data_IF_719357094399
#
_entry.id   IF_719357094399
#
_cell.length_a   1.000
_cell.length_b   1.000
_cell.length_c   1.000
_cell.angle_alpha   90.00
_cell.angle_beta   90.00
_cell.angle_gamma   90.00
#
_symmetry.space_group_name_H-M   'P 1'
#
loop_
_entity.id
_entity.type
_entity.pdbx_description
1 polymer ?
#
# COMPACT_ATOMS: atom_id res chain seq x y z
N UNK A 1 -35.38 71.89 -30.80
CA UNK A 1 -35.09 70.80 -29.49
C UNK A 1 -34.97 69.27 -29.82
N UNK A 2 -34.80 68.78 -30.88
CA UNK A 2 -34.45 67.34 -31.10
C UNK A 2 -32.59 67.16 -31.07
N UNK A 3 -32.43 68.16 -31.88
CA UNK A 3 -30.32 68.27 -31.58
C UNK A 3 -29.94 68.57 -30.35
N UNK A 4 -30.18 68.77 -29.18
CA UNK A 4 -30.06 68.97 -27.67
C UNK A 4 -30.18 67.39 -27.02
N UNK A 5 -31.62 66.61 -27.95
CA UNK A 5 -31.60 65.47 -27.24
C UNK A 5 -30.20 64.64 -27.48
N UNK A 6 -30.12 64.52 -29.00
CA UNK A 6 -28.57 63.93 -29.22
C UNK A 6 -27.71 64.19 -28.70
N UNK A 7 -27.31 65.29 -28.58
CA UNK A 7 -25.96 65.39 -27.76
C UNK A 7 -26.08 65.28 -26.41
N UNK A 8 -26.96 65.20 -25.54
CA UNK A 8 -27.09 64.62 -24.66
C UNK A 8 -26.83 62.91 -24.52
N UNK A 9 -27.27 62.43 -25.36
CA UNK A 9 -27.67 61.09 -25.28
C UNK A 9 -26.17 60.73 -25.50
N UNK A 10 -25.60 61.29 -26.50
CA UNK A 10 -23.71 61.03 -27.18
C UNK A 10 -23.06 61.60 -26.12
N UNK A 11 -23.20 62.71 -25.12
CA UNK A 11 -22.19 62.43 -23.79
C UNK A 11 -22.52 61.40 -22.59
N UNK A 12 -23.61 61.05 -22.63
CA UNK A 12 -24.16 59.68 -22.16
C UNK A 12 -23.42 58.47 -22.00
N UNK A 13 -23.08 58.48 -23.09
CA UNK A 13 -22.57 57.05 -24.00
C UNK A 13 -21.01 57.60 -23.90
N UNK A 14 -20.43 58.42 -23.63
CA UNK A 14 -18.64 58.96 -23.99
C UNK A 14 -18.35 58.55 -22.29
N UNK A 15 -19.31 58.70 -21.45
CA UNK A 15 -19.18 58.56 -19.61
C UNK A 15 -18.90 57.18 -19.33
N UNK A 16 -19.70 55.93 -20.09
CA UNK A 16 -19.03 54.56 -19.81
C UNK A 16 -18.16 54.23 -20.24
N UNK A 17 -17.64 54.47 -20.91
CA UNK A 17 -16.11 54.05 -22.18
C UNK A 17 -15.14 54.21 -20.94
N UNK A 18 -15.01 55.19 -19.83
CA UNK A 18 -14.44 55.84 -18.85
C UNK A 18 -13.89 54.88 -17.70
N UNK A 19 -14.62 53.84 -17.17
CA UNK A 19 -14.55 53.37 -15.90
C UNK A 19 -14.28 52.03 -16.49
N UNK A 20 -13.99 51.07 -17.51
CA UNK A 20 -13.77 50.17 -17.56
C UNK A 20 -12.00 49.74 -18.01
N UNK A 21 -11.33 50.56 -18.35
CA UNK A 21 -9.78 50.60 -18.15
C UNK A 21 -9.17 50.62 -17.00
N UNK A 22 -9.51 51.34 -15.84
CA UNK A 22 -8.88 51.22 -14.56
C UNK A 22 -8.88 49.84 -13.61
N UNK A 23 -10.37 49.36 -13.88
CA UNK A 23 -10.31 47.98 -13.29
C UNK A 23 -9.79 46.88 -13.54
N UNK A 24 -9.52 46.87 -15.20
CA UNK A 24 -8.82 45.83 -15.84
C UNK A 24 -7.47 45.69 -15.36
N UNK A 25 -6.58 47.21 -15.44
CA UNK A 25 -5.26 47.21 -14.94
C UNK A 25 -5.07 47.34 -13.55
N UNK A 26 -6.22 47.26 -12.87
CA UNK A 26 -5.61 47.41 -11.02
C UNK A 26 -6.37 45.40 -10.64
N UNK A 27 -6.76 44.65 -11.74
CA UNK A 27 -7.13 43.02 -11.50
C UNK A 27 -5.83 42.78 -12.07
N UNK A 28 -5.34 43.27 -13.41
CA UNK A 28 -4.07 42.36 -13.66
C UNK A 28 -2.74 42.75 -13.20
N UNK A 29 -2.24 44.18 -11.93
CA UNK A 29 -1.47 44.23 -11.23
C UNK A 29 -1.72 43.34 -9.90
N UNK A 30 -2.45 43.29 -9.32
CA UNK A 30 -2.99 42.21 -8.54
C UNK A 30 -3.01 40.72 -9.17
N UNK A 31 -3.46 40.57 -9.90
CA UNK A 31 -3.07 38.94 -10.04
C UNK A 31 -1.44 38.82 -10.67
N UNK A 32 -0.54 39.57 -10.99
CA UNK A 32 0.58 39.33 -11.09
C UNK A 32 1.38 39.24 -9.36
N UNK A 33 0.90 40.18 -8.73
CA UNK A 33 1.43 40.21 -7.51
C UNK A 33 0.89 39.17 -6.63
N UNK A 34 -0.18 38.29 -6.36
CA UNK A 34 -0.70 37.43 -5.93
C UNK A 34 0.26 36.11 -6.76
N UNK A 35 0.50 36.32 -8.00
CA UNK A 35 1.31 35.08 -8.97
C UNK A 35 2.90 35.08 -8.35
N UNK A 36 3.58 36.04 -8.05
CA UNK A 36 4.76 36.64 -7.13
C UNK A 36 4.78 35.81 -5.56
N UNK A 37 3.81 36.01 -5.28
CA UNK A 37 3.61 35.88 -3.67
C UNK A 37 4.10 34.48 -3.95
N UNK A 38 2.94 33.88 -4.84
CA UNK A 38 2.75 32.34 -4.78
C UNK A 38 3.63 31.70 -5.14
N UNK A 39 4.99 32.60 -5.79
CA UNK A 39 6.06 31.93 -6.44
C UNK A 39 7.26 31.43 -5.23
N UNK A 40 6.82 32.77 -4.64
CA UNK A 40 7.56 33.00 -3.53
C UNK A 40 7.31 31.81 -2.47
N UNK A 41 6.25 31.88 -2.26
CA UNK A 41 5.82 30.92 -0.87
C UNK A 41 6.26 29.55 -1.46
N UNK A 42 6.09 28.84 -2.37
CA UNK A 42 6.44 27.66 -3.17
C UNK A 42 7.82 27.45 -3.39
N UNK A 43 8.75 28.68 -3.42
CA UNK A 43 9.99 28.27 -3.63
C UNK A 43 10.77 27.91 -1.85
N UNK A 44 10.02 28.87 -1.00
CA UNK A 44 10.22 28.77 0.73
C UNK A 44 10.10 27.02 1.06
N UNK A 45 8.95 26.60 0.27
CA UNK A 45 8.68 25.40 1.15
C UNK A 45 9.74 24.73 0.36
N UNK A 46 10.06 24.69 -0.60
CA UNK A 46 10.75 23.81 -1.18
C UNK A 46 12.04 23.85 -0.30
N UNK A 47 13.23 25.37 0.00
CA UNK A 47 13.92 25.02 0.58
C UNK A 47 13.96 24.65 1.89
N UNK A 48 12.85 25.15 2.74
CA UNK A 48 12.44 24.18 4.32
C UNK A 48 11.74 22.69 4.27
N UNK A 49 11.94 22.39 2.96
CA UNK A 49 11.47 20.83 2.59
C UNK A 49 13.34 20.35 2.25
N UNK A 50 14.05 20.77 1.39
CA UNK A 50 15.71 20.30 1.54
C UNK A 50 16.00 20.67 3.20
N UNK A 51 15.58 21.11 3.57
CA UNK A 51 16.13 21.56 5.33
C UNK A 51 16.05 20.60 6.35
N UNK A 52 14.47 19.96 6.19
CA UNK A 52 14.40 18.65 6.61
C UNK A 52 13.20 18.98 7.61
N UNK A 53 12.46 20.77 7.22
CA UNK A 53 11.35 21.23 8.43
C UNK A 53 10.45 21.12 7.46
N UNK A 54 9.48 19.61 7.77
CA UNK A 54 8.53 19.47 6.44
C UNK A 54 7.50 19.97 7.02
N UNK A 55 7.22 20.38 8.18
CA UNK A 55 5.86 21.17 8.43
C UNK A 55 5.97 22.09 7.96
N UNK A 56 7.19 22.85 7.87
CA UNK A 56 7.03 24.28 7.64
C UNK A 56 7.35 24.51 6.20
N UNK A 57 7.87 23.38 5.90
CA UNK A 57 7.66 23.24 4.07
C UNK A 57 6.10 22.88 3.46
N UNK A 58 5.51 22.16 4.41
CA UNK A 58 4.16 22.25 3.91
C UNK A 58 3.08 23.01 4.01
N UNK A 59 3.38 23.98 5.70
CA UNK A 59 2.57 25.25 5.56
C UNK A 59 3.16 26.07 4.21
N UNK A 60 4.27 26.25 3.69
CA UNK A 60 4.57 27.10 2.92
C UNK A 60 3.84 26.88 1.29
N UNK A 61 3.42 25.37 1.15
CA UNK A 61 3.05 24.93 -0.15
C UNK A 61 1.43 25.27 -0.06
N UNK A 62 0.81 24.99 1.16
CA UNK A 62 -0.31 25.33 1.52
C UNK A 62 -0.59 26.70 1.33
N UNK A 63 0.28 27.49 1.76
CA UNK A 63 -0.04 29.10 1.58
C UNK A 63 0.20 29.52 0.08
N UNK A 64 1.01 28.58 -0.63
CA UNK A 64 1.31 28.91 -2.06
C UNK A 64 -0.01 28.89 -2.87
N UNK A 65 -0.52 27.41 -2.67
CA UNK A 65 -1.98 26.93 -3.28
C UNK A 65 -2.89 27.80 -2.86
N UNK A 66 -3.07 28.22 -1.65
CA UNK A 66 -4.33 29.34 -1.52
C UNK A 66 -4.06 30.72 -1.64
N UNK A 67 -2.76 31.14 -2.23
CA UNK A 67 -2.68 32.15 -2.68
C UNK A 67 -3.07 32.74 -3.76
N UNK A 68 -3.00 31.68 -4.42
CA UNK A 68 -3.40 31.53 -6.25
C UNK A 68 -3.63 30.22 -7.06
N UNK A 69 -5.30 29.80 -6.39
CA UNK A 69 -5.64 28.99 -6.62
C UNK A 69 -6.01 27.97 -7.66
N UNK A 70 -6.00 28.92 -8.59
CA UNK A 70 -6.34 29.02 -10.41
C UNK A 70 -5.40 29.09 -11.03
N UNK A 71 -3.69 28.64 -10.44
CA UNK A 71 -2.93 28.49 -11.40
C UNK A 71 -2.54 27.00 -11.47
N UNK A 72 -2.04 26.51 -12.48
CA UNK A 72 -0.82 25.47 -12.60
C UNK A 72 -0.37 24.70 -11.30
N UNK A 73 0.55 25.88 -10.60
CA UNK A 73 1.03 25.29 -9.39
C UNK A 73 0.16 24.92 -8.12
N UNK A 74 -0.90 25.75 -8.12
CA UNK A 74 -1.74 25.59 -7.44
C UNK A 74 -2.27 23.61 -6.70
N UNK A 75 -2.10 22.41 -7.78
CA UNK A 75 -2.18 21.58 -7.67
C UNK A 75 -0.79 20.91 -7.38
N UNK A 76 -0.03 21.58 -8.22
CA UNK A 76 1.87 21.18 -7.82
C UNK A 76 1.98 21.15 -5.81
N UNK A 77 1.48 22.38 -5.59
CA UNK A 77 1.80 22.89 -4.34
C UNK A 77 0.88 22.32 -3.58
N UNK A 78 -0.16 21.53 -3.48
CA UNK A 78 -0.70 20.70 -2.70
C UNK A 78 0.22 19.14 -2.67
N UNK A 79 0.16 18.87 -3.48
CA UNK A 79 0.97 17.43 -3.88
C UNK A 79 2.41 17.84 -2.98
N UNK A 80 2.79 18.82 -3.52
CA UNK A 80 4.05 18.52 -2.19
C UNK A 80 4.23 18.98 -1.07
N UNK A 81 2.59 19.16 -0.37
CA UNK A 81 2.70 19.74 0.37
C UNK A 81 2.32 18.47 1.48
N UNK A 82 1.46 17.36 0.66
CA UNK A 82 0.91 15.89 1.52
C UNK A 82 2.61 15.27 1.12
N UNK A 83 3.64 15.30 0.24
CA UNK A 83 5.04 15.01 0.03
C UNK A 83 6.24 15.37 0.75
N UNK A 84 5.81 16.50 1.54
CA UNK A 84 6.13 16.70 2.87
C UNK A 84 6.18 16.56 4.19
N UNK A 85 4.82 15.96 4.13
CA UNK A 85 4.54 15.59 5.99
C UNK A 85 4.95 13.76 5.41
N UNK A 86 4.97 13.06 4.19
CA UNK A 86 4.93 12.09 4.19
C UNK A 86 6.98 11.41 4.15
N UNK A 87 7.47 12.51 3.78
CA UNK A 87 9.04 12.59 3.71
C UNK A 87 9.39 12.36 5.42
N UNK A 88 9.02 12.64 6.46
CA UNK A 88 9.14 12.36 8.00
C UNK A 88 8.20 12.13 8.72
N UNK A 89 7.47 11.10 8.01
CA UNK A 89 6.81 10.29 8.61
C UNK A 89 5.06 10.50 9.40
N UNK A 90 4.70 11.51 8.75
CA UNK A 90 4.17 12.53 8.89
C UNK A 90 2.43 11.57 8.22
N UNK A 91 2.52 10.06 8.40
CA UNK A 91 1.39 9.50 7.50
C UNK A 91 0.23 10.21 7.79
N UNK A 92 -0.57 10.64 8.97
CA UNK A 92 -1.86 10.91 8.97
C UNK A 92 -2.13 12.49 8.37
N UNK A 93 -1.50 13.61 7.95
CA UNK A 93 -1.42 14.62 7.73
C UNK A 93 -1.00 14.61 6.81
N UNK A 94 -0.35 13.69 6.19
CA UNK A 94 -0.07 13.05 4.66
C UNK A 94 -0.98 12.67 3.91
N UNK A 95 -1.89 12.21 4.57
CA UNK A 95 -3.25 11.08 4.06
C UNK A 95 -4.26 12.66 3.92
N UNK A 96 -4.29 13.13 4.92
CA UNK A 96 -5.39 13.98 5.38
C UNK A 96 -5.18 15.29 3.60
N UNK A 97 -3.92 15.64 3.03
CA UNK A 97 -3.68 16.12 1.83
C UNK A 97 -3.52 15.73 1.06
N UNK A 98 -3.51 14.34 0.73
CA UNK A 98 -3.52 13.57 -0.28
C UNK A 98 -5.21 13.03 -0.51
N UNK A 99 -5.81 12.58 0.17
CA UNK A 99 -7.49 12.73 -0.11
C UNK A 99 -8.14 14.00 -0.49
N UNK A 100 -7.40 15.39 0.20
CA UNK A 100 -7.92 16.26 -0.32
C UNK A 100 -7.51 16.73 -1.71
N UNK A 101 -6.38 16.52 -2.30
CA UNK A 101 -5.65 16.69 -3.82
C UNK A 101 -6.52 15.69 -4.37
N UNK A 102 -6.93 14.72 -4.05
CA UNK A 102 -7.36 13.86 -5.21
C UNK A 102 -9.05 14.31 -4.97
N UNK A 103 -9.86 15.01 -4.20
CA UNK A 103 -10.92 15.17 -4.01
C UNK A 103 -11.11 16.26 -5.05
N UNK A 104 -10.21 17.65 -4.60
CA UNK A 104 -9.77 18.92 -5.09
C UNK A 104 -9.83 18.76 -6.53
N UNK A 105 -8.16 18.10 -7.04
CA UNK A 105 -7.62 18.35 -8.35
C UNK A 105 -7.95 16.68 -8.60
N UNK A 106 -9.41 16.30 -9.16
CA UNK A 106 -9.88 14.45 -9.66
C UNK A 106 -9.27 14.44 -10.79
N UNK A 107 -8.99 15.25 -11.95
CA UNK A 107 -8.48 15.46 -13.31
C UNK A 107 -6.88 16.01 -13.22
N UNK A 108 -6.28 15.74 -12.03
CA UNK A 108 -4.75 16.30 -12.40
C UNK A 108 -3.89 14.74 -12.68
N UNK A 109 -3.01 15.06 -14.03
CA UNK A 109 -1.96 14.36 -14.46
C UNK A 109 -1.42 13.32 -13.23
N UNK A 110 -1.32 13.83 -12.51
CA UNK A 110 -0.72 12.83 -11.18
C UNK A 110 -1.30 12.71 -10.19
N UNK A 111 -2.28 12.44 -10.51
CA UNK A 111 -3.27 11.11 -9.44
C UNK A 111 -3.24 9.92 -9.19
N UNK A 112 -2.44 9.49 -10.45
CA UNK A 112 -1.63 7.91 -10.59
C UNK A 112 -0.54 8.53 -9.22
N UNK A 113 0.07 9.21 -8.99
CA UNK A 113 1.31 9.33 -7.98
C UNK A 113 1.11 9.73 -6.67
N UNK A 114 -0.11 10.50 -6.59
CA UNK A 114 -1.52 10.71 -5.36
C UNK A 114 -1.82 9.62 -4.75
N UNK A 115 -2.60 9.27 -5.70
CA UNK A 115 -2.97 7.51 -4.74
C UNK A 115 -1.68 6.47 -4.10
N UNK A 116 -0.82 6.47 -5.15
CA UNK A 116 0.31 5.61 -4.91
C UNK A 116 0.84 5.69 -3.60
N UNK A 117 0.87 7.58 -3.32
CA UNK A 117 1.82 7.68 -1.94
C UNK A 117 0.76 7.70 -0.83
N UNK A 118 -0.78 8.21 -1.22
CA UNK A 118 -1.50 7.55 -0.44
C UNK A 118 -1.12 6.01 0.12
N UNK A 119 -1.37 4.80 -0.90
CA UNK A 119 -1.10 3.76 -0.30
C UNK A 119 0.29 3.17 -0.02
N UNK A 120 1.64 3.99 0.19
CA UNK A 120 2.35 4.04 0.93
C UNK A 120 2.34 5.00 2.63
N UNK A 121 1.76 5.98 2.48
CA UNK A 121 1.29 6.41 3.90
C UNK A 121 0.49 5.17 4.59
N UNK A 122 -0.26 4.53 3.98
CA UNK A 122 -0.92 3.51 4.79
C UNK A 122 0.13 2.34 4.94
N UNK A 123 0.77 1.88 4.01
CA UNK A 123 1.73 0.83 3.96
C UNK A 123 2.83 0.80 4.70
N UNK A 124 3.55 1.91 5.11
CA UNK A 124 4.34 2.16 6.18
C UNK A 124 4.28 2.19 7.64
N UNK A 125 2.60 2.26 7.80
CA UNK A 125 2.31 2.38 9.17
C UNK A 125 1.87 0.33 9.47
N UNK A 126 2.03 -0.31 8.63
CA UNK A 126 1.71 -1.64 8.82
C UNK A 126 3.06 -2.22 10.13
N UNK A 127 2.91 -2.18 11.07
CA UNK A 127 3.68 -2.77 12.18
C UNK A 127 3.95 -4.53 12.50
N UNK A 128 2.77 -4.96 13.08
CA UNK A 128 2.96 -6.36 12.98
C UNK A 128 1.74 -6.63 12.42
N UNK A 129 1.93 -7.99 11.63
CA UNK A 129 0.71 -8.92 10.99
C UNK A 129 -0.11 -9.48 12.31
N UNK A 130 0.16 -9.21 13.80
CA UNK A 130 -1.03 -9.55 14.87
C UNK A 130 -1.59 -8.49 15.65
N UNK A 131 -1.23 -7.67 14.77
CA UNK A 131 -1.71 -6.16 15.74
C UNK A 131 -3.16 -5.78 14.22
N UNK A 132 -3.44 -4.28 14.48
CA UNK A 132 -4.10 -3.47 13.57
C UNK A 132 -3.75 -3.86 12.10
N UNK A 133 -5.55 -4.48 11.56
CA UNK A 133 -5.58 -4.94 10.16
C UNK A 133 -6.15 -3.46 9.54
N UNK A 134 -6.43 -2.44 10.30
CA UNK A 134 -6.92 -1.56 9.33
C UNK A 134 -6.20 -0.54 8.25
N UNK A 135 -4.89 -0.81 8.38
CA UNK A 135 -3.66 0.25 7.78
C UNK A 135 -3.08 -0.94 6.66
N UNK A 136 -3.06 -2.32 6.83
CA UNK A 136 -3.14 -3.20 6.00
C UNK A 136 -4.11 -3.32 5.01
N UNK A 137 -5.79 -3.33 5.35
CA UNK A 137 -6.80 -3.16 4.29
C UNK A 137 -6.81 -2.01 3.70
N UNK A 138 -6.48 -0.76 4.18
CA UNK A 138 -6.74 0.62 3.72
C UNK A 138 -5.18 0.73 2.59
N UNK A 139 -4.39 0.30 2.71
CA UNK A 139 -3.23 -0.25 2.21
C UNK A 139 -3.43 -0.92 0.45
N UNK A 140 -4.21 -2.23 0.58
CA UNK A 140 -4.80 -3.04 0.00
C UNK A 140 -5.60 -2.85 -1.51
N UNK A 141 -6.81 -1.90 -0.32
CA UNK A 141 -7.18 -1.62 -1.25
C UNK A 141 -6.93 0.10 -2.25
N UNK A 142 -6.52 0.80 -1.54
CA UNK A 142 -5.73 1.98 -2.38
C UNK A 142 -5.14 1.35 -3.80
N UNK A 143 -3.86 0.43 -3.36
CA UNK A 143 -3.04 0.24 -4.36
C UNK A 143 -3.89 -1.27 -5.30
N UNK A 144 -4.65 -1.51 -5.10
CA UNK A 144 -5.53 -2.26 -6.09
C UNK A 144 -6.19 -1.16 -6.83
N UNK A 145 -6.96 0.14 -6.08
CA UNK A 145 -7.88 1.13 -6.95
C UNK A 145 -6.68 1.89 -7.84
N UNK A 146 -5.58 1.99 -8.06
CA UNK A 146 -4.39 2.37 -8.22
C UNK A 146 -4.23 1.93 -9.43
N UNK A 147 -3.96 0.36 -9.31
CA UNK A 147 -3.84 -0.60 -10.51
C UNK A 147 -5.00 -0.42 -11.26
N UNK A 148 -5.99 -0.56 -11.20
CA UNK A 148 -7.33 -0.67 -12.00
C UNK A 148 -7.19 0.59 -12.40
N UNK A 149 -7.05 2.03 -11.76
CA UNK A 149 -7.37 3.07 -12.86
C UNK A 149 -6.14 3.73 -13.91
N UNK A 150 -5.41 3.29 -12.96
CA UNK A 150 -3.51 3.45 -13.77
C UNK A 150 -2.85 2.39 -14.46
N UNK A 151 -3.22 1.26 -15.01
CA UNK A 151 -2.65 0.46 -14.87
C UNK A 151 -0.90 -0.09 -16.04
N UNK A 152 -0.61 0.52 -16.16
CA UNK A 152 0.27 1.21 -16.80
C UNK A 152 1.52 2.36 -16.79
N UNK A 153 1.08 2.65 -15.89
CA UNK A 153 2.49 3.75 -15.06
C UNK A 153 3.22 2.76 -14.20
N UNK A 154 4.78 3.04 -13.70
CA UNK A 154 5.43 2.53 -13.38
C UNK A 154 4.81 2.32 -11.41
N UNK A 155 4.45 3.09 -11.15
CA UNK A 155 3.35 3.46 -9.68
C UNK A 155 2.70 2.16 -9.43
N UNK A 156 1.80 1.60 -10.98
CA UNK A 156 1.59 0.50 -10.50
C UNK A 156 1.65 -0.99 -10.65
N UNK A 157 2.88 -0.83 -11.47
CA UNK A 157 4.45 -1.66 -11.48
C UNK A 157 4.72 -1.94 -10.03
N UNK A 158 5.04 -0.99 -9.37
CA UNK A 158 5.59 -1.27 -7.52
C UNK A 158 4.39 -1.61 -6.81
N UNK A 159 2.99 -1.09 -7.27
CA UNK A 159 2.11 -1.17 -5.99
C UNK A 159 1.86 -2.77 -6.00
N UNK A 160 1.92 -3.33 -7.33
CA UNK A 160 1.80 -4.91 -7.20
C UNK A 160 2.31 -5.80 -6.87
N UNK A 161 3.90 -4.86 -6.34
CA UNK A 161 5.10 -5.59 -5.50
C UNK A 161 4.35 -5.49 -4.12
N UNK A 162 3.85 -4.78 -3.82
CA UNK A 162 3.58 -4.17 -2.35
C UNK A 162 2.35 -4.73 -2.77
N UNK A 163 1.66 -5.08 -3.40
CA UNK A 163 0.13 -6.18 -2.83
C UNK A 163 0.82 -7.69 -2.54
N UNK A 164 1.52 -7.74 -3.41
CA UNK A 164 2.29 -9.24 -2.93
C UNK A 164 2.43 -9.59 -1.41
N UNK A 165 3.17 -8.61 -0.79
CA UNK A 165 3.98 -8.39 0.08
C UNK A 165 2.57 -7.91 1.30
N UNK A 166 1.72 -7.35 0.95
CA UNK A 166 0.94 -7.86 1.98
C UNK A 166 -0.40 -8.40 1.80
N UNK A 167 0.24 -9.27 0.81
CA UNK A 167 -0.77 -10.58 0.69
C UNK A 167 -0.01 -11.95 1.48
N UNK A 168 1.14 -11.63 1.83
CA UNK A 168 2.38 -12.12 2.25
C UNK A 168 2.14 -11.88 3.70
N UNK A 169 1.77 -11.31 4.56
CA UNK A 169 1.20 -10.29 5.71
C UNK A 169 -0.18 -11.34 6.01
N UNK A 170 -0.91 -11.16 5.17
CA UNK A 170 -2.17 -11.60 5.57
C UNK A 170 -2.15 -12.76 5.59
N UNK A 171 -1.81 -13.63 4.51
CA UNK A 171 -1.72 -15.17 4.61
C UNK A 171 -0.99 -15.82 5.74
N UNK A 172 0.21 -14.50 6.71
CA UNK A 172 0.78 -15.24 7.61
C UNK A 172 -0.18 -15.11 8.46
N UNK A 173 -0.86 -14.37 8.85
CA UNK A 173 -1.71 -14.18 10.04
C UNK A 173 -2.93 -15.48 9.62
N UNK A 174 -3.20 -15.76 8.93
CA UNK A 174 -4.36 -16.97 8.53
C UNK A 174 -3.40 -17.96 9.35
N UNK A 175 -1.79 -18.29 8.40
CA UNK A 175 -1.16 -19.65 9.53
C UNK A 175 -1.70 -19.45 11.04
N UNK A 176 -1.05 -18.03 11.10
CA UNK A 176 -0.81 -17.94 12.73
C UNK A 176 -2.12 -18.35 13.50
N UNK A 177 -3.19 -17.59 13.02
CA UNK A 177 -4.41 -18.10 13.99
C UNK A 177 -5.20 -19.31 13.68
N UNK A 178 -4.91 -20.03 12.10
CA UNK A 178 -4.97 -21.32 12.28
C UNK A 178 -4.38 -22.47 12.91
N UNK A 179 -3.25 -22.56 13.24
CA UNK A 179 -2.24 -23.43 14.09
C UNK A 179 -2.49 -22.85 15.45
N UNK A 180 -3.24 -21.84 15.92
CA UNK A 180 -3.60 -21.54 17.31
C UNK A 180 -4.91 -22.66 17.32
N UNK A 181 -6.12 -22.41 16.42
CA UNK A 181 -7.34 -23.10 16.83
C UNK A 181 -6.97 -24.97 16.69
N UNK A 182 -5.82 -25.06 15.32
CA UNK A 182 -5.33 -26.53 15.97
C UNK A 182 -5.15 -26.81 17.19
N UNK A 183 -3.91 -26.32 17.45
CA UNK A 183 -3.81 -26.31 19.33
C UNK A 183 -5.06 -26.88 19.69
N UNK A 184 -5.76 -25.71 20.19
CA UNK A 184 -6.95 -25.98 21.10
C UNK A 184 -7.96 -26.93 20.39
N UNK A 185 -7.64 -27.61 19.54
CA UNK A 185 -8.65 -28.36 18.99
C UNK A 185 -9.83 -28.13 18.33
N UNK A 186 -9.81 -27.07 17.90
CA UNK A 186 -10.90 -26.72 17.30
C UNK A 186 -10.92 -27.10 15.70
N UNK A 187 -11.03 -27.63 15.01
CA UNK A 187 -11.15 -27.87 13.90
C UNK A 187 -11.56 -27.41 12.94
N UNK A 188 -12.90 -26.73 13.50
CA UNK A 188 -13.96 -26.24 12.08
C UNK A 188 -13.25 -24.67 11.99
N UNK A 189 -12.88 -23.99 12.90
CA UNK A 189 -12.06 -22.46 12.63
C UNK A 189 -10.66 -22.68 11.68
N UNK A 190 -10.03 -23.99 12.48
CA UNK A 190 -8.86 -23.92 11.78
C UNK A 190 -8.63 -23.88 10.28
N UNK A 191 -10.15 -25.28 9.93
CA UNK A 191 -9.92 -25.17 8.49
C UNK A 191 -10.13 -24.38 7.79
N UNK A 192 -11.53 -23.33 8.26
CA UNK A 192 -11.93 -22.10 7.46
C UNK A 192 -10.59 -21.30 7.27
N UNK A 193 -9.73 -21.04 8.11
CA UNK A 193 -8.63 -20.11 8.22
C UNK A 193 -7.53 -21.03 7.18
N UNK A 194 -6.77 -21.96 7.03
CA UNK A 194 -6.09 -22.50 6.45
C UNK A 194 -7.13 -22.07 5.21
N UNK A 195 -8.18 -22.69 4.63
CA UNK A 195 -8.57 -22.67 3.43
C UNK A 195 -8.78 -20.76 2.52
N UNK A 196 -9.25 -20.05 3.78
CA UNK A 196 -8.92 -18.81 3.47
C UNK A 196 -7.62 -18.36 2.65
N UNK A 197 -6.33 -19.23 3.00
CA UNK A 197 -5.04 -18.72 2.62
C UNK A 197 -5.12 -19.71 1.17
N UNK A 198 -5.91 -20.32 0.96
CA UNK A 198 -5.61 -21.18 -0.82
C UNK A 198 -7.22 -20.47 -1.28
N UNK A 199 -7.91 -20.21 -1.11
CA UNK A 199 -8.90 -19.49 -2.20
C UNK A 199 -8.62 -17.73 -1.92
N UNK A 200 -8.15 -17.08 -1.18
CA UNK A 200 -7.60 -15.64 -1.29
C UNK A 200 -6.20 -15.13 -1.41
N UNK A 201 -5.08 -16.18 -1.32
CA UNK A 201 -3.63 -15.95 -1.02
C UNK A 201 -2.82 -16.70 -1.64
N UNK A 202 -3.26 -17.77 -2.80
CA UNK A 202 -2.89 -18.63 -3.46
C UNK A 202 -1.55 -18.90 -4.04
N UNK A 203 -0.81 -17.49 -4.23
CA UNK A 203 0.04 -17.04 -4.71
C UNK A 203 0.99 -17.03 -3.37
N UNK A 204 0.84 -17.17 -2.24
CA UNK A 204 1.83 -16.97 -1.19
C UNK A 204 2.49 -18.22 -0.91
N UNK A 205 3.58 -17.84 0.23
CA UNK A 205 4.55 -18.99 0.24
C UNK A 205 3.79 -19.92 1.13
N UNK A 206 2.77 -19.49 2.02
CA UNK A 206 2.60 -20.05 2.93
C UNK A 206 0.63 -21.08 2.38
N UNK A 207 0.87 -21.09 1.25
CA UNK A 207 -0.25 -22.17 0.43
C UNK A 207 0.18 -23.36 0.60
N UNK A 208 1.55 -23.55 0.73
CA UNK A 208 2.40 -25.47 0.65
C UNK A 208 1.52 -26.04 2.07
N UNK A 209 2.21 -24.51 3.21
CA UNK A 209 1.85 -24.99 4.81
C UNK A 209 -0.14 -25.41 4.94
N UNK A 210 -0.28 -24.39 3.88
CA UNK A 210 -2.27 -24.16 4.65
C UNK A 210 -2.34 -25.81 3.78
N UNK A 211 -2.63 -25.81 2.67
CA UNK A 211 -2.50 -27.60 2.55
C UNK A 211 -2.07 -28.26 3.11
N UNK A 212 -0.84 -28.74 3.67
CA UNK A 212 -0.78 -30.10 4.70
C UNK A 212 -1.30 -29.70 6.10
N UNK A 213 -1.54 -28.82 6.78
CA UNK A 213 -2.23 -28.56 7.68
C UNK A 213 -3.95 -28.99 7.72
N UNK A 214 -4.44 -28.87 6.06
CA UNK A 214 -5.55 -29.20 5.86
C UNK A 214 -5.70 -30.58 5.64
N UNK A 215 -5.08 -31.37 4.90
CA UNK A 215 -4.29 -32.75 5.12
C UNK A 215 -4.54 -33.53 6.89
N UNK A 216 -4.19 -32.69 7.58
CA UNK A 216 -3.26 -32.96 9.12
C UNK A 216 -4.72 -33.18 9.76
N UNK A 217 -5.39 -31.89 10.19
CA UNK A 217 -7.08 -31.93 10.42
C UNK A 217 -7.84 -33.31 10.02
N UNK A 218 -8.01 -33.05 8.55
CA UNK A 218 -8.89 -33.92 8.15
C UNK A 218 -8.49 -35.26 8.33
N UNK A 219 -7.44 -35.80 7.84
CA UNK A 219 -6.93 -37.49 8.97
C UNK A 219 -7.66 -37.46 10.36
N UNK A 220 -7.06 -36.16 10.66
CA UNK A 220 -7.51 -36.66 12.67
C UNK A 220 -8.65 -36.65 12.69
N UNK A 221 -10.17 -35.78 11.61
CA UNK A 221 -11.03 -35.98 12.19
C UNK A 221 -12.03 -37.39 11.70
N UNK A 222 -10.68 -38.21 10.58
CA UNK A 222 -11.55 -39.43 10.11
C UNK A 222 -11.98 -39.01 8.70
N UNK A 223 -11.83 -37.93 8.33
CA UNK A 223 -12.58 -37.72 6.88
C UNK A 223 -11.12 -37.84 5.46
N UNK A 224 -10.74 -39.19 5.65
CA UNK A 224 -9.58 -39.37 4.93
C UNK A 224 -9.84 -38.77 3.44
N UNK A 225 -10.64 -39.06 3.06
CA UNK A 225 -10.89 -38.69 1.60
C UNK A 225 -10.77 -37.18 1.04
N UNK A 226 -10.99 -36.37 2.16
CA UNK A 226 -10.64 -34.98 2.03
C UNK A 226 -9.50 -35.38 2.52
N UNK A 227 -8.93 -35.71 2.81
CA UNK A 227 -7.22 -35.22 3.55
C UNK A 227 -6.41 -35.65 2.10
N UNK A 228 -6.95 -36.78 1.54
CA UNK A 228 -6.56 -37.25 0.69
C UNK A 228 -6.53 -36.38 -0.97
N UNK A 229 -7.77 -35.62 -0.91
CA UNK A 229 -7.74 -34.54 -2.32
C UNK A 229 -6.97 -33.45 -1.63
N UNK A 230 -6.76 -32.82 -0.51
CA UNK A 230 -5.56 -31.98 -0.69
C UNK A 230 -4.24 -32.62 -0.14
N UNK A 231 -4.07 -33.78 0.53
CA UNK A 231 -2.69 -34.25 -0.16
C UNK A 231 -2.20 -34.57 -1.93
N UNK A 232 -3.14 -34.25 -2.27
CA UNK A 232 -2.68 -35.03 -4.07
C UNK A 232 -2.88 -33.11 -4.98
N UNK A 233 -3.69 -32.45 -4.30
CA UNK A 233 -3.17 -31.00 -4.75
C UNK A 233 -1.84 -30.41 -4.30
N UNK A 234 -1.39 -30.78 -3.11
CA UNK A 234 -0.34 -30.30 -2.51
C UNK A 234 0.57 -31.01 -3.57
N UNK A 235 0.82 -32.48 -3.84
CA UNK A 235 1.58 -32.95 -4.50
C UNK A 235 1.59 -32.62 -5.92
N UNK A 236 0.41 -32.14 -6.61
CA UNK A 236 0.27 -31.80 -7.92
C UNK A 236 0.98 -30.59 -7.98
N UNK A 237 0.97 -29.95 -7.60
CA UNK A 237 1.62 -28.30 -7.16
C UNK A 237 3.23 -27.98 -6.62
N UNK A 238 3.22 -29.40 -5.66
CA UNK A 238 4.59 -29.01 -4.74
C UNK A 238 5.56 -29.88 -4.14
N UNK A 239 5.71 -30.97 -5.38
CA UNK A 239 5.69 -32.21 -5.00
C UNK A 239 7.85 -32.28 -4.38
N UNK A 240 8.22 -31.36 -4.70
CA UNK A 240 9.53 -31.21 -4.14
C UNK A 240 9.51 -30.67 -2.20
N UNK A 241 8.26 -30.07 -2.01
CA UNK A 241 8.10 -29.33 -0.76
C UNK A 241 8.14 -30.18 0.28
N UNK A 242 8.85 -29.45 1.58
CA UNK A 242 8.69 -30.51 2.58
C UNK A 242 7.51 -31.05 3.58
N UNK A 243 6.76 -29.76 2.76
CA UNK A 243 4.74 -30.03 3.22
C UNK A 243 4.73 -31.29 2.42
N UNK A 244 4.47 -31.61 1.31
CA UNK A 244 4.61 -32.75 0.53
C UNK A 244 4.97 -33.81 0.87
N UNK A 245 6.00 -33.97 1.46
CA UNK A 245 6.85 -35.26 2.35
C UNK A 245 6.28 -35.58 3.52
N UNK A 246 5.53 -34.53 4.29
CA UNK A 246 5.15 -34.42 5.59
C UNK A 246 3.70 -35.15 5.30
N UNK A 247 3.25 -34.40 4.47
CA UNK A 247 1.97 -35.20 4.19
C UNK A 247 1.99 -36.49 3.76
N UNK A 248 2.38 -37.23 2.89
CA UNK A 248 3.33 -38.49 2.18
C UNK A 248 2.99 -39.26 3.35
N UNK A 249 3.83 -38.92 4.30
CA UNK A 249 3.78 -39.32 5.76
C UNK A 249 3.36 -40.03 6.47
N UNK A 250 1.87 -39.33 6.12
CA UNK A 250 0.55 -39.02 6.88
C UNK A 250 -0.05 -40.92 6.69
N UNK A 251 0.31 -41.16 5.15
CA UNK A 251 -0.63 -42.12 4.79
C UNK A 251 0.48 -43.69 4.66
N UNK A 252 1.80 -43.04 4.57
CA UNK A 252 2.97 -44.25 4.25
C UNK A 252 3.33 -44.45 5.70
N UNK A 253 2.93 -45.33 6.21
CA UNK A 253 3.96 -45.48 7.91
C UNK A 253 4.92 -45.95 7.71
N UNK A 254 5.15 -46.58 6.17
CA UNK A 254 6.88 -47.39 6.00
C UNK A 254 7.43 -46.12 5.66
N UNK A 255 7.31 -44.94 4.91
CA UNK A 255 8.04 -44.32 4.59
C UNK A 255 8.12 -43.26 5.71
N UNK A 256 7.01 -42.89 6.66
CA UNK A 256 7.87 -42.00 8.00
C UNK A 256 8.70 -42.74 8.67
N UNK A 257 8.38 -43.88 9.28
CA UNK A 257 9.69 -44.92 9.71
C UNK A 257 10.94 -45.16 9.54
N UNK A 258 11.16 -44.76 7.48
CA UNK A 258 12.11 -44.86 7.59
C UNK A 258 13.01 -43.40 7.49
N UNK A 259 12.14 -42.56 6.84
CA UNK A 259 12.68 -41.16 7.52
C UNK A 259 13.18 -40.42 8.70
N UNK A 260 12.40 -41.38 10.06
CA UNK A 260 13.44 -40.91 11.18
C UNK A 260 14.34 -41.79 11.43
N UNK A 261 14.38 -43.10 10.87
CA UNK A 261 15.79 -43.72 11.14
C UNK A 261 16.91 -43.25 10.36
N UNK A 262 16.47 -42.98 9.04
CA UNK A 262 17.87 -41.88 7.99
C UNK A 262 18.11 -40.32 9.05
N UNK A 263 17.09 -39.88 9.90
CA UNK A 263 17.42 -38.49 10.43
C UNK A 263 18.22 -38.63 11.78
N UNK A 264 17.99 -39.63 12.44
CA UNK A 264 18.91 -40.43 13.68
C UNK A 264 19.72 -40.37 13.19
N UNK A 265 20.19 -41.50 12.30
CA UNK A 265 21.76 -41.70 12.16
C UNK A 265 22.84 -40.21 11.38
N UNK A 266 21.83 -39.38 10.54
CA UNK A 266 22.56 -38.27 10.18
C UNK A 266 23.17 -37.27 11.57
N UNK A 267 21.96 -37.58 12.33
CA UNK A 267 22.22 -36.62 14.06
C UNK A 267 23.36 -37.36 14.62
N UNK A 268 23.39 -38.78 14.46
CA UNK A 268 24.43 -39.68 15.16
C UNK A 268 26.08 -39.24 14.33
N UNK A 269 26.04 -39.43 12.95
CA UNK A 269 26.93 -38.89 12.02
C UNK A 269 28.03 -37.46 12.36
N UNK A 270 26.65 -36.26 12.45
CA UNK A 270 27.24 -35.11 12.32
C UNK A 270 27.79 -34.90 14.24
N UNK A 271 27.09 -35.58 15.09
CA UNK A 271 27.59 -35.27 16.37
C UNK A 271 28.97 -35.83 16.44
N UNK A 272 29.25 -37.07 15.49
CA UNK A 272 30.54 -38.20 15.87
C UNK A 272 31.38 -37.09 14.99
N UNK A 273 31.40 -36.01 14.16
CA UNK A 273 32.12 -35.36 13.73
C UNK A 273 32.40 -33.93 14.28
N UNK A 274 31.40 -33.53 14.94
CA UNK A 274 31.66 -32.30 15.62
C UNK A 274 32.63 -32.98 17.35
N UNK A 275 32.60 -34.79 17.52
CA UNK A 275 33.39 -34.72 18.55
C UNK A 275 35.16 -34.70 17.97
N UNK A 276 35.26 -35.49 17.00
CA UNK A 276 36.19 -35.51 16.18
C UNK A 276 37.08 -34.00 16.00
N UNK A 277 36.12 -33.27 15.44
CA UNK A 277 36.65 -31.83 14.78
C UNK A 277 37.29 -30.82 16.21
N UNK A 278 36.31 -31.28 17.61
CA UNK A 278 36.80 -30.77 18.99
C UNK A 278 38.33 -31.23 19.80
N UNK A 279 37.86 -32.49 19.05
CA UNK A 279 39.64 -33.26 19.34
C UNK A 279 40.51 -32.87 18.86
N UNK A 280 40.37 -32.00 17.64
CA UNK A 280 41.74 -31.64 16.58
C UNK A 280 42.04 -30.76 17.38
N UNK A 281 41.22 -29.29 18.00
CA UNK A 281 41.56 -27.91 18.45
C UNK A 281 41.83 -28.02 19.97
N UNK A 282 41.97 -29.29 20.49
CA UNK A 282 41.97 -29.81 22.06
C UNK A 282 43.38 -30.32 22.26
#
# INVERSE_FOLDING_TARGET
MTAIKYISISLIFLLIISCSKNVAEKKITVEKEMEFQMIEAYNEGLKELERGDALFAAKKFNEAEILFPQSDYAPRAALMAAYSYYSQDYYGDAIAELDRFIRVYPNHPRNDYAEYLLGLCFYEQIVDEKKDLQSITDAKITFQNLIKKYPKTDFAIDANYKLDLINDILAAKEIYIGRYYMEKKKWIPAINRFRSIIDQYDTTIYVEEALYRLVEIYYIIGLEDEAKRYANLLGYNYKSSEWYEKSYSIFNKIYAKNKEKNIKNQKGITNSLLKKFKSLFS
#
